data_IF_097422509753
#
_entry.id   IF_097422509753
#
_cell.length_a   1.000
_cell.length_b   1.000
_cell.length_c   1.000
_cell.angle_alpha   90.00
_cell.angle_beta   90.00
_cell.angle_gamma   90.00
#
_symmetry.space_group_name_H-M   'P 1'
#
loop_
_entity.id
_entity.type
_entity.pdbx_description
1 polymer ?
#
# COMPACT_ATOMS: atom_id res chain seq x y z
N UNK A 1 19.40 4.01 -6.32
CA UNK A 1 19.17 3.49 -5.05
C UNK A 1 18.32 1.75 -5.32
N UNK A 2 18.73 0.56 -5.02
CA UNK A 2 17.58 -0.47 -5.12
C UNK A 2 17.05 -0.27 -3.88
N UNK A 3 15.21 -0.40 -3.86
CA UNK A 3 14.21 -0.29 -2.88
C UNK A 3 14.44 -2.07 -2.67
N UNK A 4 14.19 -2.65 -1.29
CA UNK A 4 13.70 -3.98 -1.38
C UNK A 4 12.30 -3.85 -1.15
N UNK A 5 11.05 -4.49 -2.17
CA UNK A 5 9.99 -4.47 -1.80
C UNK A 5 9.44 -5.69 -0.79
N UNK A 6 9.93 -6.49 0.01
CA UNK A 6 9.88 -7.24 0.96
C UNK A 6 9.78 -6.23 2.07
N UNK A 7 10.87 -5.40 2.31
CA UNK A 7 11.05 -4.65 3.26
C UNK A 7 9.90 -3.95 3.16
N UNK A 8 9.95 -2.95 2.36
CA UNK A 8 8.59 -1.70 2.26
C UNK A 8 7.25 -3.07 2.23
N UNK A 9 6.16 -3.77 2.21
CA UNK A 9 5.54 -4.57 2.54
C UNK A 9 5.17 -4.67 3.92
N UNK A 10 6.69 -5.41 4.81
CA UNK A 10 7.00 -5.08 6.28
C UNK A 10 6.71 -4.06 6.97
N UNK A 11 7.96 -2.78 6.12
CA UNK A 11 7.23 -1.51 6.77
C UNK A 11 6.09 -0.86 7.14
N UNK A 12 5.58 -0.93 5.81
CA UNK A 12 3.89 -0.02 5.77
C UNK A 12 2.82 -1.36 6.67
N UNK A 13 3.14 -1.97 6.29
CA UNK A 13 2.09 -3.09 7.29
C UNK A 13 2.31 -2.57 8.97
N UNK A 14 3.78 -2.88 9.59
CA UNK A 14 4.11 -2.73 10.80
C UNK A 14 3.81 -1.14 11.18
N UNK A 15 4.18 -0.34 10.42
CA UNK A 15 3.25 1.46 10.38
C UNK A 15 2.00 1.53 10.58
N UNK A 16 0.90 0.98 10.10
CA UNK A 16 -0.58 0.37 10.04
C UNK A 16 -0.84 -0.02 11.24
N UNK A 17 -0.15 -1.27 11.81
CA UNK A 17 -0.50 -2.15 12.91
C UNK A 17 -0.09 -1.12 14.00
N UNK A 18 0.99 -0.16 14.11
CA UNK A 18 1.10 0.48 15.63
C UNK A 18 0.26 0.98 16.29
N UNK A 19 0.08 0.55 17.26
CA UNK A 19 -1.02 0.95 18.32
C UNK A 19 -0.97 2.21 19.02
N UNK A 20 0.34 2.58 18.79
CA UNK A 20 0.87 3.78 19.09
C UNK A 20 0.39 5.49 17.91
N UNK A 21 0.31 5.06 16.68
CA UNK A 21 -0.39 5.58 15.39
C UNK A 21 -1.65 6.23 15.20
N UNK A 22 -1.34 7.55 15.84
CA UNK A 22 -3.23 8.27 15.21
C UNK A 22 -3.39 8.24 13.79
N UNK A 23 -2.44 8.06 12.95
CA UNK A 23 -2.93 8.31 12.04
C UNK A 23 -3.49 6.99 10.96
N UNK A 24 -3.09 5.34 12.11
CA UNK A 24 -3.13 4.28 11.64
C UNK A 24 -5.07 4.03 12.15
N UNK A 25 -4.93 4.79 13.50
CA UNK A 25 -6.22 4.25 13.92
C UNK A 25 -7.46 3.76 12.88
N UNK A 26 -7.60 4.80 12.24
CA UNK A 26 -9.46 4.55 11.31
C UNK A 26 -8.33 3.94 9.65
N UNK A 27 -7.28 3.09 9.86
CA UNK A 27 -7.11 2.14 8.56
C UNK A 27 -6.60 0.79 9.39
N UNK A 28 -7.12 -0.36 8.38
CA UNK A 28 -7.37 -1.87 8.84
C UNK A 28 -6.14 -2.44 7.91
N UNK A 29 -5.06 -3.33 8.20
CA UNK A 29 -4.14 -3.62 7.28
C UNK A 29 -4.96 -4.80 6.73
N UNK A 30 -4.71 -5.25 5.69
CA UNK A 30 -5.68 -6.37 4.95
C UNK A 30 -4.59 -7.55 4.50
N UNK A 31 -3.68 -6.90 3.72
CA UNK A 31 -2.90 -7.57 3.03
C UNK A 31 -1.28 -6.82 2.29
N UNK A 32 -0.57 -7.72 2.04
CA UNK A 32 0.47 -6.85 0.87
C UNK A 32 1.47 -8.14 0.36
N UNK A 33 1.94 -7.51 -1.12
CA UNK A 33 2.18 -8.49 -1.82
C UNK A 33 3.50 -7.93 -2.69
N UNK A 34 4.73 -8.52 -2.80
CA UNK A 34 5.58 -8.58 -3.99
C UNK A 34 5.12 -8.83 -5.17
N UNK A 35 5.31 -8.07 -6.15
CA UNK A 35 4.45 -8.47 -7.60
C UNK A 35 5.97 -9.02 -8.58
N UNK A 36 7.16 -8.42 -8.54
CA UNK A 36 7.87 -8.31 -9.01
C UNK A 36 9.27 -7.73 -7.80
N UNK A 37 10.51 -7.88 -8.69
CA UNK A 37 11.67 -7.36 -8.47
C UNK A 37 11.68 -5.78 -7.85
N UNK A 38 10.50 -5.15 -8.64
CA UNK A 38 10.80 -3.80 -7.87
C UNK A 38 9.08 -3.29 -7.68
N UNK A 39 7.94 -4.17 -7.48
CA UNK A 39 6.95 -3.86 -7.35
C UNK A 39 6.00 -4.22 -6.19
N UNK A 40 4.89 -4.15 -5.76
CA UNK A 40 4.19 -4.16 -4.56
C UNK A 40 2.68 -3.98 -4.82
N UNK A 41 2.02 -4.42 -4.34
CA UNK A 41 0.60 -4.47 -3.72
C UNK A 41 0.12 -4.15 -2.47
N UNK A 42 -0.24 -3.15 -2.32
CA UNK A 42 -0.89 -2.92 -0.28
C UNK A 42 -2.45 -3.27 -0.43
N UNK A 43 -3.09 -3.63 0.53
CA UNK A 43 -4.69 -3.78 0.72
C UNK A 43 -4.66 -3.67 1.97
N UNK A 44 -5.52 -2.32 2.15
CA UNK A 44 -6.06 -1.77 3.39
C UNK A 44 -7.38 -1.66 3.21
N UNK A 45 -8.06 -1.35 4.58
CA UNK A 45 -9.53 -0.78 4.53
C UNK A 45 -9.62 0.65 5.62
N UNK A 46 -10.56 1.52 4.53
CA UNK A 46 -11.12 2.84 6.06
C UNK A 46 -11.96 1.87 6.57
N UNK A 47 -11.55 1.88 8.01
CA UNK A 47 -12.20 1.65 9.47
C UNK A 47 -12.59 -0.24 9.16
N UNK A 48 -12.84 -0.65 9.97
CA UNK A 48 -13.63 -2.65 9.40
C UNK A 48 -14.54 -2.66 8.71
N UNK A 49 -15.34 -1.88 8.83
CA UNK A 49 -16.82 -2.23 7.40
C UNK A 49 -16.40 -1.14 6.15
N UNK A 50 -15.02 -0.70 5.91
CA UNK A 50 -15.16 -0.02 4.68
C UNK A 50 -14.22 -0.72 3.78
N UNK A 51 -14.62 -0.27 2.56
CA UNK A 51 -14.25 -1.17 1.21
C UNK A 51 -12.70 -1.74 1.08
N UNK A 52 -12.22 -2.72 0.66
CA UNK A 52 -11.18 -3.19 0.42
C UNK A 52 -10.23 -2.25 -0.13
N UNK A 53 -9.28 -1.07 -0.60
CA UNK A 53 -8.90 -0.39 -1.07
C UNK A 53 -7.62 -0.96 -1.38
N UNK A 54 -7.35 -1.22 -2.80
CA UNK A 54 -5.95 -1.63 -3.45
C UNK A 54 -5.09 -0.82 -3.96
N UNK A 55 -3.42 -0.76 -3.53
CA UNK A 55 -2.75 0.15 -4.58
C UNK A 55 -1.80 -0.73 -4.63
N UNK A 56 -1.16 -0.51 -6.22
CA UNK A 56 -0.34 -1.11 -7.08
C UNK A 56 0.96 0.14 -6.67
N UNK A 57 2.17 -0.29 -6.33
CA UNK A 57 3.53 0.61 -6.42
C UNK A 57 4.52 0.48 -7.10
N UNK A 58 4.99 0.95 -8.29
CA UNK A 58 6.00 1.03 -9.10
C UNK A 58 7.95 1.42 -8.01
N UNK A 59 8.15 0.86 -7.89
CA UNK A 59 9.41 1.31 -6.46
C UNK A 59 10.44 2.18 -6.68
N UNK A 60 10.69 2.15 -8.38
CA UNK A 60 11.83 3.27 -8.97
C UNK A 60 10.86 4.40 -9.47
N UNK A 61 9.72 4.25 -9.92
CA UNK A 61 8.29 5.55 -10.13
C UNK A 61 8.11 6.03 -9.32
N UNK A 62 8.08 5.36 -7.93
CA UNK A 62 7.15 6.40 -6.64
C UNK A 62 8.44 7.01 -6.15
N UNK A 63 9.66 6.92 -6.46
CA UNK A 63 11.21 7.12 -5.70
C UNK A 63 11.51 8.28 -6.43
N UNK A 64 11.28 8.33 -8.04
CA UNK A 64 11.70 9.57 -8.95
C UNK A 64 10.88 10.48 -8.29
N UNK A 65 9.67 10.74 -7.61
CA UNK A 65 8.97 11.81 -7.40
C UNK A 65 9.56 12.45 -6.04
N UNK A 66 10.55 11.99 -5.43
CA UNK A 66 10.68 11.87 -4.34
C UNK A 66 12.31 12.61 -4.71
N UNK A 67 13.43 11.56 -3.78
CA UNK A 67 14.64 12.35 -3.68
C UNK A 67 15.26 11.22 -4.57
N UNK A 68 16.00 10.89 -5.10
CA UNK A 68 17.49 10.35 -5.24
C UNK A 68 17.74 9.34 -4.49
N UNK A 69 17.66 9.77 -3.61
CA UNK A 69 18.38 8.74 -2.67
C UNK A 69 17.31 8.57 -1.10
N UNK A 70 15.96 8.66 -1.49
CA UNK A 70 15.20 8.23 -0.69
C UNK A 70 15.41 6.58 -0.16
N UNK A 71 15.26 6.03 1.04
CA UNK A 71 15.28 5.01 1.43
C UNK A 71 14.03 4.33 1.33
N UNK A 72 13.91 2.41 1.24
CA UNK A 72 12.99 2.28 1.59
C UNK A 72 12.30 2.47 2.63
N UNK A 73 12.77 2.80 3.64
CA UNK A 73 12.18 3.30 5.10
C UNK A 73 11.64 4.91 4.75
N UNK A 74 11.85 5.49 4.55
CA UNK A 74 11.67 6.88 4.07
C UNK A 74 10.18 6.16 2.90
N UNK A 75 10.04 5.81 1.96
CA UNK A 75 9.24 5.48 1.05
C UNK A 75 8.08 4.59 1.57
N UNK A 76 8.17 3.95 2.78
CA UNK A 76 7.40 3.28 3.55
C UNK A 76 6.50 4.31 4.03
N UNK A 77 7.71 5.37 4.89
CA UNK A 77 6.68 6.25 5.48
C UNK A 77 5.53 7.17 4.32
N UNK A 78 6.31 7.39 3.65
CA UNK A 78 5.59 8.51 2.54
C UNK A 78 4.48 7.41 2.28
N UNK A 79 4.36 6.72 1.69
CA UNK A 79 3.15 5.23 1.49
C UNK A 79 2.08 5.79 2.74
N UNK A 80 2.93 5.65 3.54
CA UNK A 80 1.51 5.28 4.84
C UNK A 80 1.08 6.82 5.23
N UNK A 81 1.93 7.41 5.39
CA UNK A 81 1.70 8.81 5.73
C UNK A 81 0.70 9.92 4.29
N UNK A 82 1.14 9.65 3.02
CA UNK A 82 0.43 10.33 2.14
C UNK A 82 -0.50 9.39 1.41
N UNK A 83 -0.65 8.26 1.40
CA UNK A 83 -1.42 7.67 0.19
C UNK A 83 -2.22 6.74 1.56
N UNK A 84 -2.05 6.48 2.84
CA UNK A 84 -2.97 5.16 3.15
C UNK A 84 -3.58 6.25 4.31
N UNK A 85 -3.39 7.07 4.86
CA UNK A 85 -4.20 8.11 5.94
C UNK A 85 -4.62 9.12 5.47
N UNK A 86 -4.45 9.80 4.26
CA UNK A 86 -5.45 10.40 3.52
C UNK A 86 -5.53 9.88 2.19
N UNK A 87 -6.41 8.68 1.68
CA UNK A 87 -6.59 8.10 0.39
C UNK A 87 -7.37 9.01 -0.43
N UNK A 88 -6.73 9.85 -1.12
CA UNK A 88 -7.53 10.42 -2.19
C UNK A 88 -7.84 9.49 -3.67
N UNK A 89 -8.90 10.19 -4.10
CA UNK A 89 -9.34 9.86 -5.58
C UNK A 89 -10.34 8.76 -5.61
N UNK A 90 -11.54 9.07 -6.67
CA UNK A 90 -12.01 7.73 -6.86
C UNK A 90 -11.53 6.48 -7.92
N UNK A 91 -11.61 5.79 -6.30
CA UNK A 91 -10.77 4.38 -6.52
C UNK A 91 -11.63 3.55 -7.95
N UNK A 92 -11.27 2.82 -8.82
CA UNK A 92 -11.54 2.50 -9.52
C UNK A 92 -11.82 0.64 -9.69
N UNK A 93 -12.53 -0.01 -9.93
CA UNK A 93 -12.92 -1.41 -10.64
C UNK A 93 -11.12 -1.44 -11.23
N UNK A 94 -10.42 -2.36 -11.44
CA UNK A 94 -9.81 -2.62 -12.50
C UNK A 94 -9.85 -4.42 -12.57
N UNK A 95 -9.61 -4.45 -14.07
CA UNK A 95 -9.39 -5.88 -14.54
C UNK A 95 -8.24 -6.71 -14.12
N UNK A 96 -7.81 -6.77 -13.12
CA UNK A 96 -6.53 -7.30 -12.79
C UNK A 96 -6.14 -8.24 -11.81
N UNK A 97 -5.16 -9.16 -11.73
CA UNK A 97 -5.56 -10.40 -10.62
C UNK A 97 -4.27 -9.98 -9.64
N UNK A 98 -3.99 -8.45 -8.98
CA UNK A 98 -3.14 -8.09 -8.16
C UNK A 98 -3.56 -8.73 -6.94
N UNK A 99 -4.97 -8.85 -6.80
CA UNK A 99 -5.39 -9.45 -5.50
C UNK A 99 -5.44 -10.99 -5.22
N UNK A 100 -5.56 -11.73 -6.41
CA UNK A 100 -5.51 -13.47 -6.06
C UNK A 100 -4.84 -13.93 -5.18
N UNK A 101 -5.54 -14.41 -4.26
CA UNK A 101 -4.77 -15.35 -2.99
C UNK A 101 -4.44 -14.03 -1.65
N UNK A 102 -4.98 -12.69 -1.72
CA UNK A 102 -4.85 -12.46 -0.37
C UNK A 102 -6.00 -11.98 0.06
N UNK A 103 -7.09 -11.84 -0.95
CA UNK A 103 -8.64 -11.44 -0.36
C UNK A 103 -9.82 -12.65 -1.10
N UNK A 104 -10.55 -13.17 0.02
CA UNK A 104 -11.50 -14.32 -0.82
C UNK A 104 -12.02 -13.69 -2.20
N UNK A 105 -12.18 -12.31 -2.43
CA UNK A 105 -13.00 -11.70 -3.37
C UNK A 105 -12.11 -11.13 -4.14
N UNK A 106 -11.29 -11.20 -4.74
CA UNK A 106 -10.27 -10.11 -5.52
C UNK A 106 -10.88 -9.00 -6.32
N UNK A 107 -11.87 -9.76 -6.93
CA UNK A 107 -13.11 -8.44 -7.48
C UNK A 107 -13.24 -7.21 -6.89
N UNK A 108 -14.25 -7.54 -5.73
CA UNK A 108 -14.41 -6.38 -4.37
C UNK A 108 -13.49 -5.57 -3.94
N UNK A 109 -11.96 -5.53 -4.35
CA UNK A 109 -11.29 -4.94 -3.94
C UNK A 109 -10.98 -3.25 -5.49
N UNK A 110 -11.25 -2.30 -4.46
CA UNK A 110 -11.65 -0.62 -5.20
C UNK A 110 -9.86 -0.83 -5.44
N UNK A 111 -9.53 -0.31 -6.86
CA UNK A 111 -8.11 0.20 -7.17
C UNK A 111 -7.80 1.46 -7.37
N UNK A 112 -6.55 2.29 -6.72
CA UNK A 112 -6.43 3.48 -6.45
C UNK A 112 -5.28 3.59 -7.37
N UNK A 113 -5.18 4.43 -8.16
CA UNK A 113 -4.13 4.61 -9.12
C UNK A 113 -4.06 6.02 -9.36
#
# INVERSE_FOLDING_TARGET
>A
MHHDPALLVRLVRDLVQDPKSILGENVVWVAGRVLGADSVVLLYREGSDGPVIGKHYVLPELASMFSPNVTTEELARIIFVDEITDPSGPGRHLDVDWADGLVSDPSAVTWWT
#
